data_IF_194355795925
#
_entry.id   IF_194355795925
#
_cell.length_a   1.000
_cell.length_b   1.000
_cell.length_c   1.000
_cell.angle_alpha   90.00
_cell.angle_beta   90.00
_cell.angle_gamma   90.00
#
_symmetry.space_group_name_H-M   'P 1'
#
loop_
_entity.id
_entity.type
_entity.pdbx_description
1 polymer ?
#
# COMPACT_ATOMS: atom_id res chain seq x y z
N UNK A 1 -14.77 -25.36 6.79
CA UNK A 1 -14.94 -24.32 7.59
C UNK A 1 -14.05 -23.69 8.48
N UNK A 2 -13.16 -22.67 8.46
CA UNK A 2 -12.88 -22.22 9.15
C UNK A 2 -13.66 -21.10 10.01
N UNK A 3 -13.25 -21.86 11.17
CA UNK A 3 -14.71 -20.62 12.23
C UNK A 3 -13.59 -19.03 12.08
N UNK A 4 -13.82 -18.39 11.46
CA UNK A 4 -14.20 -16.89 11.50
C UNK A 4 -13.94 -16.25 13.01
N UNK A 5 -12.79 -16.69 13.93
CA UNK A 5 -12.52 -15.96 14.85
C UNK A 5 -11.40 -14.37 14.11
N UNK A 6 -13.11 -13.32 14.56
CA UNK A 6 -12.46 -11.82 14.60
C UNK A 6 -11.57 -11.66 15.54
N UNK A 7 -10.49 -12.05 15.84
CA UNK A 7 -9.80 -11.42 16.92
C UNK A 7 -8.65 -10.32 16.05
N UNK A 8 -9.34 -8.77 16.00
CA UNK A 8 -8.35 -7.66 15.15
C UNK A 8 -7.34 -7.78 16.49
N UNK A 9 -7.11 -8.06 17.50
CA UNK A 9 -6.39 -8.03 18.38
C UNK A 9 -4.82 -8.84 18.57
N UNK A 10 -3.81 -8.85 18.48
CA UNK A 10 -2.52 -9.67 19.21
C UNK A 10 -2.13 -8.94 20.34
N UNK A 11 -2.14 -9.55 21.64
CA UNK A 11 -1.81 -9.03 22.60
C UNK A 11 -2.17 -6.87 23.27
N UNK A 12 -3.40 -7.41 23.46
CA UNK A 12 -3.98 -5.56 23.40
C UNK A 12 -3.91 -5.02 22.68
N UNK A 13 -2.72 -5.27 21.67
CA UNK A 13 -2.69 -4.30 20.34
C UNK A 13 -3.03 -4.64 18.98
N UNK A 14 -3.82 -3.80 18.00
CA UNK A 14 -4.21 -3.98 17.27
C UNK A 14 -3.72 -4.59 16.13
N UNK A 15 -4.06 -5.65 15.95
CA UNK A 15 -3.27 -6.63 14.91
C UNK A 15 -2.55 -6.06 13.51
N UNK A 16 -3.43 -4.56 12.94
CA UNK A 16 -2.89 -3.91 11.98
C UNK A 16 -3.70 -2.49 12.10
N UNK A 17 -3.13 -1.60 11.57
CA UNK A 17 -3.53 -0.19 11.05
C UNK A 17 -3.91 -0.05 9.86
N UNK A 18 -4.95 0.95 10.11
CA UNK A 18 -4.76 1.31 8.44
C UNK A 18 -4.79 2.90 8.82
N UNK A 19 -3.80 3.52 7.55
CA UNK A 19 -3.78 4.89 7.51
C UNK A 19 -4.93 5.79 7.81
N UNK A 20 -5.18 6.51 8.63
CA UNK A 20 -6.25 7.83 8.60
C UNK A 20 -6.38 7.91 6.81
N UNK A 21 -7.23 8.26 6.58
CA UNK A 21 -8.30 9.17 5.19
C UNK A 21 -9.30 10.35 5.47
N UNK A 22 -9.38 10.96 4.64
CA UNK A 22 -9.76 11.81 4.20
C UNK A 22 -10.64 11.23 2.65
N UNK A 23 -12.06 11.30 2.39
CA UNK A 23 -12.78 11.06 1.00
C UNK A 23 -13.11 12.80 0.73
N UNK A 24 -12.84 13.38 -0.47
CA UNK A 24 -13.18 14.47 -0.73
C UNK A 24 -13.83 14.15 -1.95
N UNK A 25 -14.69 14.77 -2.82
CA UNK A 25 -15.18 14.32 -4.13
C UNK A 25 -15.19 15.32 -5.02
N UNK A 26 -14.64 16.70 -4.53
CA UNK A 26 -14.21 17.51 -5.48
C UNK A 26 -12.51 17.56 -4.59
N UNK A 27 -11.69 18.72 -5.36
CA UNK A 27 -10.55 18.47 -4.85
C UNK A 27 -10.73 20.18 -4.10
N UNK A 28 -11.16 21.11 -4.32
CA UNK A 28 -11.43 22.17 -3.14
C UNK A 28 -12.56 22.14 -2.57
N UNK A 29 -12.89 20.66 -1.85
CA UNK A 29 -13.34 20.62 -0.84
C UNK A 29 -12.74 20.79 0.19
N UNK A 30 -10.91 20.42 0.18
CA UNK A 30 -10.36 20.77 0.90
C UNK A 30 -10.06 22.45 2.23
N UNK A 31 -10.70 23.22 0.83
CA UNK A 31 -10.64 24.96 1.42
C UNK A 31 -11.92 25.36 2.18
N UNK A 32 -13.03 24.09 2.45
CA UNK A 32 -13.88 24.22 3.10
C UNK A 32 -14.59 22.83 4.12
N UNK A 33 -13.48 22.24 3.84
CA UNK A 33 -13.58 21.31 4.60
C UNK A 33 -12.58 21.00 5.81
N UNK A 34 -12.62 20.30 7.01
CA UNK A 34 -11.48 20.52 7.96
C UNK A 34 -10.65 19.11 7.65
N UNK A 35 -9.36 19.08 7.24
CA UNK A 35 -8.19 18.25 6.87
C UNK A 35 -7.82 17.69 7.86
N UNK A 36 -8.57 16.79 8.83
CA UNK A 36 -8.04 16.21 9.67
C UNK A 36 -6.98 14.76 9.38
N UNK A 37 -6.15 15.12 8.84
CA UNK A 37 -5.18 14.02 8.53
C UNK A 37 -3.46 14.59 8.65
N UNK A 38 -2.86 14.08 8.77
CA UNK A 38 -1.62 14.38 9.65
C UNK A 38 -0.73 14.13 7.59
N UNK A 39 -0.09 15.59 7.53
CA UNK A 39 0.69 15.54 6.32
C UNK A 39 2.89 14.90 7.08
N UNK A 40 3.46 14.34 5.96
CA UNK A 40 2.72 14.23 4.74
C UNK A 40 2.06 12.88 4.25
N UNK A 41 1.25 13.34 3.18
CA UNK A 41 0.05 12.67 3.18
C UNK A 41 -0.06 12.04 0.92
N UNK A 42 -0.58 11.42 1.06
CA UNK A 42 -0.66 10.48 -0.47
C UNK A 42 -2.06 10.77 -0.67
N UNK A 43 -2.38 11.21 -1.65
CA UNK A 43 -3.52 11.70 -2.54
C UNK A 43 -3.84 10.37 -3.81
N UNK A 44 -4.84 9.96 -3.92
CA UNK A 44 -4.88 8.54 -3.95
C UNK A 44 -6.67 8.67 -5.05
N UNK A 45 -6.50 9.18 -6.24
CA UNK A 45 -7.94 8.88 -6.68
C UNK A 45 -8.91 7.60 -6.39
N UNK A 46 -10.18 7.91 -6.10
CA UNK A 46 -11.33 7.07 -5.99
C UNK A 46 -11.82 5.80 -6.83
N UNK A 47 -11.42 6.14 -7.99
CA UNK A 47 -11.70 5.34 -8.89
C UNK A 47 -10.70 4.14 -8.77
N UNK A 48 -10.85 2.91 -8.59
CA UNK A 48 -10.22 1.65 -7.73
C UNK A 48 -9.89 0.79 -9.24
N UNK A 49 -10.34 0.86 -10.23
CA UNK A 49 -10.69 0.26 -11.14
C UNK A 49 -9.99 0.12 -12.52
N UNK A 50 -9.50 -0.25 -13.53
CA UNK A 50 -9.16 -0.56 -14.96
C UNK A 50 -8.62 0.43 -15.83
N UNK A 51 -8.58 1.79 -15.11
CA UNK A 51 -7.79 2.86 -15.40
C UNK A 51 -6.33 3.24 -15.81
N UNK A 52 -6.12 3.50 -16.75
CA UNK A 52 -4.71 4.48 -16.58
C UNK A 52 -4.46 5.28 -15.19
N UNK A 53 -5.57 6.26 -15.42
CA UNK A 53 -5.42 6.99 -14.21
C UNK A 53 -6.08 6.77 -12.96
N UNK A 54 -6.44 5.37 -12.26
CA UNK A 54 -6.65 4.46 -10.73
C UNK A 54 -4.98 4.43 -10.46
N UNK A 55 -4.41 4.51 -11.35
CA UNK A 55 -2.67 4.37 -10.50
C UNK A 55 -1.51 5.49 -10.17
N UNK A 56 -2.08 6.50 -10.79
CA UNK A 56 -1.93 8.09 -10.47
C UNK A 56 -2.38 8.32 -9.25
N UNK A 57 -1.09 8.71 -8.35
CA UNK A 57 -0.83 8.91 -7.02
C UNK A 57 -0.17 10.50 -7.10
N UNK A 58 -0.26 11.35 -6.08
CA UNK A 58 0.49 12.42 -5.76
C UNK A 58 0.91 12.62 -4.61
N UNK A 59 1.96 12.25 -4.20
CA UNK A 59 2.94 12.58 -2.76
C UNK A 59 2.97 14.44 -1.94
N UNK A 60 1.87 14.46 -1.07
CA UNK A 60 2.06 15.90 -0.48
C UNK A 60 2.85 16.05 0.41
N UNK A 61 3.94 16.65 0.44
CA UNK A 61 4.65 17.03 2.01
C UNK A 61 4.21 17.70 3.01
N UNK A 62 2.85 19.01 2.26
CA UNK A 62 2.39 19.42 3.46
C UNK A 62 0.98 20.02 2.72
N UNK A 63 0.00 20.59 3.92
CA UNK A 63 -0.90 21.10 3.76
C UNK A 63 -1.47 22.71 2.74
N UNK A 64 -0.26 23.54 2.58
CA UNK A 64 0.02 24.11 2.02
C UNK A 64 0.11 23.80 0.49
N UNK A 65 0.67 22.66 0.27
CA UNK A 65 1.20 22.69 -1.14
C UNK A 65 -0.62 21.57 -1.60
N UNK A 66 -1.42 21.42 -0.99
CA UNK A 66 -2.57 20.64 -1.60
C UNK A 66 -3.17 21.90 -3.02
N UNK A 67 -3.04 22.82 -2.58
CA UNK A 67 -3.54 24.00 -4.70
C UNK A 67 -2.60 23.10 -5.34
N UNK A 68 -1.23 22.37 -5.08
CA UNK A 68 -0.53 21.82 -6.73
C UNK A 68 -1.11 21.00 -7.06
N UNK A 69 -2.14 19.95 -6.59
CA UNK A 69 -2.78 19.03 -6.94
C UNK A 69 -3.48 19.06 -8.12
N UNK A 70 -4.05 20.59 -8.40
CA UNK A 70 -4.75 20.94 -9.31
C UNK A 70 -4.19 20.84 -10.81
N UNK A 71 -2.89 20.58 -10.90
CA UNK A 71 -1.95 20.14 -12.01
C UNK A 71 -1.98 18.75 -12.35
N UNK A 72 -2.31 17.84 -11.67
CA UNK A 72 -2.61 16.87 -11.68
C UNK A 72 -4.24 15.46 -11.75
N UNK A 73 -5.14 16.48 -11.18
CA UNK A 73 -6.46 16.12 -11.03
C UNK A 73 -7.40 17.05 -11.18
N UNK A 74 -8.59 16.56 -11.80
CA UNK A 74 -9.61 17.41 -12.34
C UNK A 74 -9.80 18.07 -11.15
N UNK A 75 -10.55 19.42 -11.34
CA UNK A 75 -11.54 19.90 -10.07
C UNK A 75 -12.63 19.39 -9.78
N UNK A 76 -13.14 18.29 -10.50
CA UNK A 76 -14.76 17.92 -9.96
C UNK A 76 -14.20 15.92 -9.68
N UNK A 77 -12.73 16.05 -10.05
CA UNK A 77 -12.53 14.35 -9.06
C UNK A 77 -12.45 14.33 -7.83
N UNK A 78 -12.95 13.01 -7.55
CA UNK A 78 -12.86 12.48 -6.26
C UNK A 78 -11.89 11.80 -5.83
N UNK A 79 -11.48 12.05 -4.89
CA UNK A 79 -10.06 11.73 -4.27
C UNK A 79 -9.97 11.00 -2.74
N UNK A 80 -8.93 10.84 -2.36
CA UNK A 80 -8.63 10.44 -0.96
C UNK A 80 -7.33 11.13 -0.93
N UNK A 81 -7.72 11.55 0.34
CA UNK A 81 -6.21 12.14 1.08
C UNK A 81 -5.65 11.03 1.90
N UNK A 82 -4.68 10.22 2.49
CA UNK A 82 -4.38 9.44 3.00
C UNK A 82 -3.06 9.90 3.50
N UNK A 83 -3.01 9.66 5.09
CA UNK A 83 -1.94 9.91 5.85
C UNK A 83 -0.68 9.01 5.35
N UNK A 84 0.41 9.39 5.20
CA UNK A 84 1.88 9.00 4.45
C UNK A 84 2.38 8.32 5.82
N UNK A 85 2.14 7.27 6.19
CA UNK A 85 3.21 6.18 7.50
C UNK A 85 4.58 6.50 6.66
N UNK A 86 5.18 6.68 7.48
CA UNK A 86 7.53 6.66 7.49
C UNK A 86 7.37 5.14 7.37
N UNK A 87 7.83 4.70 6.29
CA UNK A 87 7.98 3.13 6.55
C UNK A 87 9.69 2.86 6.15
N UNK A 88 10.63 3.84 6.04
CA UNK A 88 12.09 3.57 5.69
C UNK A 88 12.36 3.55 4.45
N UNK A 89 11.00 3.49 3.83
CA UNK A 89 10.93 3.19 1.80
C UNK A 89 11.58 1.76 1.40
N UNK A 90 10.58 1.05 2.48
CA UNK A 90 10.08 -0.40 2.39
C UNK A 90 8.91 -0.86 2.42
N UNK A 91 8.17 -1.59 0.87
CA UNK A 91 6.66 -1.87 1.18
C UNK A 91 6.32 -3.74 1.43
N UNK A 92 5.95 -4.07 2.39
CA UNK A 92 5.93 -5.43 2.13
C UNK A 92 4.77 -5.87 1.38
N UNK A 93 4.81 -6.74 0.36
CA UNK A 93 3.90 -7.27 -0.52
C UNK A 93 2.79 -8.60 0.03
N UNK A 94 1.94 -8.99 0.04
CA UNK A 94 1.54 -10.18 0.97
C UNK A 94 0.32 -10.89 -0.12
N UNK A 95 0.58 -11.78 -1.06
CA UNK A 95 -0.03 -13.10 -1.78
C UNK A 95 -1.18 -13.86 -1.09
N UNK A 96 -2.28 -13.89 -0.84
CA UNK A 96 -2.98 -14.74 -0.16
C UNK A 96 -4.13 -15.51 -1.52
N UNK A 97 -3.39 -17.18 -1.36
CA UNK A 97 -4.12 -18.18 -2.19
C UNK A 97 -4.23 -18.85 -1.11
N UNK A 98 -5.97 -19.21 -1.50
CA UNK A 98 -6.75 -20.25 -0.57
C UNK A 98 -6.10 -20.13 1.04
N UNK A 99 -6.39 -19.12 1.76
CA UNK A 99 -5.79 -19.20 3.10
C UNK A 99 -3.59 -19.44 3.14
N UNK A 100 -3.12 -19.20 1.99
CA UNK A 100 -1.53 -19.79 2.06
C UNK A 100 -1.15 -18.36 1.89
N UNK A 101 -0.11 -17.49 2.60
CA UNK A 101 0.33 -16.45 2.37
C UNK A 101 1.87 -17.00 1.56
N UNK A 102 2.10 -15.35 0.91
CA UNK A 102 3.35 -15.50 0.67
C UNK A 102 3.67 -14.11 0.65
N UNK A 103 4.78 -13.87 1.24
CA UNK A 103 5.71 -12.33 1.95
C UNK A 103 6.65 -11.77 0.85
N UNK A 104 7.02 -10.82 0.29
CA UNK A 104 7.81 -9.75 -0.14
C UNK A 104 7.86 -8.88 -0.08
N UNK A 105 9.76 -8.15 -0.28
CA UNK A 105 9.54 -6.78 0.38
C UNK A 105 9.95 -6.05 -0.83
N UNK A 106 9.39 -4.45 -1.11
CA UNK A 106 9.87 -4.07 -2.24
C UNK A 106 10.45 -2.41 -2.40
N UNK A 107 11.11 -2.21 -3.16
CA UNK A 107 11.14 -0.51 -2.61
C UNK A 107 10.20 0.73 -2.60
N UNK A 108 9.66 1.46 -1.86
CA UNK A 108 9.07 2.56 -1.69
C UNK A 108 10.37 3.60 -1.32
N UNK A 109 8.72 4.88 -1.00
CA UNK A 109 9.11 6.09 -0.48
C UNK A 109 9.47 6.17 0.49
N UNK A 110 11.09 6.68 0.52
CA UNK A 110 11.65 7.09 1.43
C UNK A 110 10.99 7.93 2.96
N UNK A 111 11.53 8.07 4.02
CA UNK A 111 10.52 8.91 4.98
C UNK A 111 11.11 10.21 4.37
N UNK A 112 9.86 11.23 4.42
CA UNK A 112 10.11 12.76 4.47
C UNK A 112 9.45 13.70 5.31
N UNK A 113 10.61 14.71 5.49
CA UNK A 113 9.87 15.65 6.10
C UNK A 113 8.32 16.32 5.39
N UNK A 114 7.91 17.89 5.86
CA UNK A 114 7.24 18.29 5.34
C UNK A 114 7.39 19.40 4.29
N UNK A 115 9.07 19.26 3.52
CA UNK A 115 9.23 20.39 2.58
C UNK A 115 9.38 19.48 1.37
N UNK A 116 9.95 20.41 0.23
CA UNK A 116 10.07 19.83 -1.10
C UNK A 116 8.66 20.62 -1.90
N UNK A 117 8.64 20.22 -2.74
CA UNK A 117 6.93 20.32 -3.73
C UNK A 117 6.45 18.76 -3.50
N UNK A 118 5.22 18.58 -4.02
CA UNK A 118 4.13 17.57 -4.42
C UNK A 118 5.18 16.59 -5.84
N UNK A 119 4.95 15.47 -5.63
CA UNK A 119 5.29 14.13 -6.47
C UNK A 119 4.55 13.62 -6.97
N UNK A 120 4.09 13.31 -8.17
CA UNK A 120 3.34 13.03 -9.31
C UNK A 120 4.16 11.56 -9.90
N UNK A 121 3.25 10.79 -9.28
CA UNK A 121 3.76 9.42 -10.01
C UNK A 121 2.48 8.36 -10.36
N UNK A 122 3.36 7.19 -11.12
CA UNK A 122 1.97 6.07 -11.70
C UNK A 122 2.83 5.08 -10.87
N UNK A 123 1.66 4.38 -9.69
CA UNK A 123 2.31 3.34 -8.96
C UNK A 123 2.41 2.17 -9.68
N UNK A 124 2.57 1.93 -11.29
CA UNK A 124 2.74 0.70 -11.94
C UNK A 124 4.01 0.54 -12.68
N UNK A 125 4.77 2.03 -12.75
CA UNK A 125 5.66 2.00 -13.54
C UNK A 125 6.78 2.49 -12.11
N UNK A 126 6.19 1.86 -10.66
CA UNK A 126 7.54 1.87 -9.81
C UNK A 126 8.56 0.50 -9.39
N UNK A 127 9.65 0.98 -9.36
CA UNK A 127 10.90 0.31 -8.83
C UNK A 127 9.82 -1.26 -8.35
N UNK A 128 9.93 -2.36 -8.96
CA UNK A 128 9.31 -4.10 -8.06
C UNK A 128 10.67 -4.87 -7.22
N UNK A 129 11.91 -4.39 -7.20
CA UNK A 129 13.16 -4.59 -6.67
C UNK A 129 13.64 -3.86 -6.48
N UNK A 130 14.74 -3.59 -5.77
CA UNK A 130 15.69 -3.02 -5.62
C UNK A 130 16.89 -3.22 -6.39
N UNK A 131 17.88 -1.91 -6.50
CA UNK A 131 18.86 -2.03 -7.20
C UNK A 131 18.79 -2.02 -8.54
N UNK A 132 17.54 -1.45 -9.18
CA UNK A 132 16.84 -2.12 -10.77
C UNK A 132 17.45 -0.62 -11.78
N UNK A 133 17.69 -0.34 -12.78
CA UNK A 133 18.16 0.62 -13.61
C UNK A 133 17.09 1.37 -13.96
N UNK A 134 15.56 1.13 -13.66
CA UNK A 134 14.61 1.89 -13.66
C UNK A 134 14.80 3.55 -13.67
N UNK A 135 14.49 4.08 -14.97
CA UNK A 135 15.15 5.48 -14.24
C UNK A 135 13.78 5.87 -14.11
N UNK A 136 13.93 6.85 -13.29
CA UNK A 136 12.93 7.90 -12.50
C UNK A 136 13.06 9.47 -12.98
N UNK A 137 11.86 10.00 -12.68
CA UNK A 137 11.92 11.30 -12.87
C UNK A 137 12.60 11.88 -11.74
N UNK A 138 13.17 13.62 -11.74
CA UNK A 138 14.51 13.56 -10.56
C UNK A 138 13.41 13.83 -9.69
N UNK A 139 12.88 13.91 -9.48
CA UNK A 139 11.63 14.73 -8.66
C UNK A 139 11.06 13.36 -7.80
N UNK A 140 10.89 12.33 -8.20
CA UNK A 140 10.58 10.66 -7.94
C UNK A 140 12.08 10.17 -7.06
N UNK A 141 12.53 10.11 -7.89
CA UNK A 141 14.21 9.83 -7.38
C UNK A 141 15.24 10.03 -6.53
N UNK A 142 14.44 11.55 -6.08
CA UNK A 142 14.85 11.99 -5.00
C UNK A 142 14.15 11.47 -3.69
N UNK A 143 12.80 10.99 -3.82
CA UNK A 143 12.00 10.04 -2.82
C UNK A 143 11.46 9.36 -2.80
N UNK A 144 12.25 8.37 -3.42
CA UNK A 144 12.07 6.92 -4.04
C UNK A 144 13.14 6.13 -3.48
N UNK A 145 13.10 5.14 -2.46
CA UNK A 145 14.67 4.25 -1.88
C UNK A 145 14.35 2.94 -3.29
N UNK A 146 15.04 3.36 -4.18
CA UNK A 146 15.36 2.24 -6.03
C UNK A 146 16.88 1.48 -5.17
N UNK A 147 17.55 2.37 -4.71
CA UNK A 147 19.14 1.56 -3.90
C UNK A 147 19.15 1.62 -2.20
N UNK A 148 19.75 0.04 -2.03
CA UNK A 148 19.57 -0.20 -0.35
C UNK A 148 21.35 -0.27 -0.29
N UNK A 149 21.95 0.63 0.11
CA UNK A 149 22.90 0.50 0.58
C UNK A 149 23.00 0.12 1.96
N UNK A 150 22.57 0.32 2.97
CA UNK A 150 21.51 -0.09 3.96
C UNK A 150 21.39 -1.41 4.16
N UNK A 151 21.10 -2.00 3.62
CA UNK A 151 19.98 -3.22 3.78
C UNK A 151 18.62 -3.23 4.42
N UNK A 152 18.49 -1.79 4.48
CA UNK A 152 17.33 -1.73 5.04
C UNK A 152 15.90 -2.77 4.96
N UNK A 153 16.21 -3.32 3.57
CA UNK A 153 14.69 -4.18 3.05
C UNK A 153 14.72 -5.47 4.28
N UNK A 154 16.44 -5.85 4.17
CA UNK A 154 16.88 -6.94 4.93
C UNK A 154 16.65 -7.13 6.63
N UNK A 155 16.66 -5.96 7.31
CA UNK A 155 15.94 -5.76 8.21
C UNK A 155 14.64 -5.76 8.46
N UNK A 156 13.69 -5.37 7.82
CA UNK A 156 12.77 -5.46 7.23
C UNK A 156 12.01 -6.08 7.77
N UNK A 157 12.70 -7.36 6.63
CA UNK A 157 12.08 -8.69 6.68
C UNK A 157 12.26 -9.34 7.46
N UNK A 158 13.61 -9.03 8.54
CA UNK A 158 13.96 -10.38 9.81
C UNK A 158 13.42 -9.25 10.79
N UNK A 159 12.16 -8.10 10.68
CA UNK A 159 11.21 -8.18 11.75
C UNK A 159 9.85 -8.53 11.67
N UNK A 160 9.32 -9.57 9.86
CA UNK A 160 8.23 -9.53 9.89
C UNK A 160 7.50 -10.78 10.26
N UNK A 161 6.64 -10.65 11.29
CA UNK A 161 6.13 -11.36 12.05
C UNK A 161 4.66 -12.08 11.01
N UNK A 162 4.97 -13.38 10.64
CA UNK A 162 4.34 -13.83 9.57
C UNK A 162 3.55 -14.77 10.19
N UNK A 163 3.48 -14.96 10.79
CA UNK A 163 1.61 -15.76 12.16
C UNK A 163 1.15 -14.26 12.14
N UNK A 164 1.42 -12.83 12.24
CA UNK A 164 0.68 -11.67 12.73
C UNK A 164 0.15 -11.73 10.75
N UNK A 165 0.92 -11.76 9.85
CA UNK A 165 0.53 -11.57 7.96
C UNK A 165 -0.53 -12.43 7.73
N UNK A 166 -0.56 -14.19 8.24
CA UNK A 166 -1.15 -14.92 8.36
C UNK A 166 -2.71 -14.22 9.23
N UNK A 167 -2.77 -13.52 10.45
CA UNK A 167 -3.91 -13.44 10.56
C UNK A 167 -4.68 -12.12 9.97
N UNK A 168 -4.18 -11.38 9.72
CA UNK A 168 -4.12 -10.16 8.73
C UNK A 168 -5.05 -10.93 7.46
N UNK A 169 -4.40 -11.80 6.92
CA UNK A 169 -5.26 -12.25 5.59
C UNK A 169 -6.07 -13.03 5.70
N UNK A 170 -6.67 -13.62 7.30
CA UNK A 170 -7.51 -14.04 7.95
C UNK A 170 -8.84 -13.52 7.87
N UNK A 171 -8.25 -12.58 8.49
CA UNK A 171 -9.00 -11.22 9.35
C UNK A 171 -9.49 -10.83 7.60
N UNK A 172 -8.80 -10.25 6.54
CA UNK A 172 -9.27 -10.07 5.22
C UNK A 172 -10.27 -11.23 4.22
N UNK A 173 -9.99 -12.16 4.50
CA UNK A 173 -10.84 -13.31 3.44
C UNK A 173 -11.97 -13.43 4.85
N UNK A 174 -12.27 -12.99 5.70
CA UNK A 174 -13.28 -13.24 6.74
C UNK A 174 -14.64 -12.01 6.40
N UNK A 175 -13.89 -10.76 5.80
CA UNK A 175 -14.75 -9.76 5.81
C UNK A 175 -14.94 -9.52 4.28
N UNK A 176 -13.66 -10.03 3.70
CA UNK A 176 -14.32 -10.00 1.43
C UNK A 176 -14.29 -11.28 1.05
N UNK A 177 -14.49 -12.29 1.70
CA UNK A 177 -14.53 -13.21 1.19
C UNK A 177 -13.59 -13.87 0.09
N UNK A 178 -12.22 -13.11 -0.29
CA UNK A 178 -12.09 -13.11 -1.31
C UNK A 178 -10.90 -14.06 -1.45
N UNK A 179 -11.21 -15.14 -2.51
CA UNK A 179 -10.29 -16.68 -2.83
C UNK A 179 -8.48 -16.06 -2.81
N UNK A 180 -8.72 -15.31 -4.03
CA UNK A 180 -7.22 -14.28 -4.54
C UNK A 180 -7.16 -13.38 -4.07
N UNK A 181 -6.26 -12.67 -3.72
CA UNK A 181 -5.90 -11.38 -3.16
C UNK A 181 -4.83 -10.65 -2.36
N UNK A 182 -4.22 -9.78 -2.66
CA UNK A 182 -3.02 -9.20 -2.14
C UNK A 182 -3.19 -8.26 -1.49
N UNK A 183 -2.60 -8.01 -0.75
CA UNK A 183 -2.32 -6.89 0.57
C UNK A 183 -1.24 -6.06 0.58
N UNK A 184 -1.20 -4.60 1.08
CA UNK A 184 0.17 -3.87 0.84
C UNK A 184 -0.04 -3.60 2.41
N UNK A 185 1.84 -3.92 3.24
CA UNK A 185 1.48 -3.02 4.89
C UNK A 185 3.25 -2.69 4.74
N UNK A 186 3.04 -1.72 5.13
CA UNK A 186 4.25 -0.80 5.83
C UNK A 186 4.68 -1.30 7.34
N UNK A 187 5.85 -0.91 7.42
CA UNK A 187 5.96 -1.31 9.00
C UNK A 187 6.56 0.42 9.61
N UNK A 188 5.59 0.75 9.96
CA UNK A 188 6.17 2.16 10.36
C UNK A 188 7.16 2.68 11.06
N UNK A 189 8.10 2.85 10.51
CA UNK A 189 9.79 3.34 11.20
C UNK A 189 10.58 3.41 12.33
N UNK A 190 9.11 3.81 13.31
CA UNK A 190 10.06 4.01 14.73
C UNK A 190 8.92 3.25 15.96
N UNK A 191 8.09 2.10 15.36
CA UNK A 191 7.50 1.16 16.36
C UNK A 191 7.24 -0.14 15.60
N UNK A 192 7.23 -0.33 14.28
CA UNK A 192 7.30 -1.41 13.61
C UNK A 192 6.14 -1.55 13.62
N UNK A 193 4.79 -0.69 13.80
CA UNK A 193 3.06 -0.70 13.76
C UNK A 193 3.05 -1.77 12.58
N UNK A 194 2.04 -2.46 12.16
CA UNK A 194 1.50 -2.88 10.67
C UNK A 194 0.15 -1.87 10.56
N UNK A 195 1.19 -1.48 8.74
CA UNK A 195 -0.19 -0.74 8.71
C UNK A 195 -0.72 -1.09 7.20
N UNK A 196 -1.88 -1.61 7.27
CA UNK A 196 -2.65 -2.26 5.64
C UNK A 196 -3.03 -0.87 4.57
N UNK A 197 -2.48 -0.81 3.49
CA UNK A 197 -2.73 0.75 2.90
C UNK A 197 -3.07 0.57 1.51
N UNK A 198 -3.33 -1.00 1.16
CA UNK A 198 -3.50 -0.91 -0.24
C UNK A 198 -4.24 -2.96 0.00
N UNK A 199 -5.52 -3.24 -0.88
CA UNK A 199 -5.78 -4.76 -1.21
C UNK A 199 -6.16 -4.54 -2.56
N UNK A 200 -5.89 -5.40 -3.13
CA UNK A 200 -5.73 -5.64 -4.58
C UNK A 200 -6.23 -6.94 -4.47
N UNK A 201 -7.91 -7.10 -5.41
CA UNK A 201 -8.67 -8.72 -5.68
C UNK A 201 -7.59 -8.95 -6.89
N UNK A 202 -7.29 -10.10 -7.24
CA UNK A 202 -6.64 -11.25 -7.57
C UNK A 202 -5.74 -10.38 -8.66
N UNK A 203 -4.47 -10.19 -7.31
CA UNK A 203 -3.21 -9.53 -8.28
C UNK A 203 -2.53 -10.34 -9.07
N UNK A 204 -1.51 -9.80 -9.70
CA UNK A 204 -0.44 -10.81 -10.53
C UNK A 204 0.01 -11.67 -10.62
N UNK A 205 0.42 -12.19 -8.90
CA UNK A 205 0.95 -13.17 -8.24
C UNK A 205 2.60 -13.30 -8.74
N UNK A 206 3.18 -12.39 -9.26
CA UNK A 206 4.46 -12.83 -10.11
C UNK A 206 5.59 -12.82 -9.18
N UNK A 207 5.26 -12.95 -8.16
CA UNK A 207 6.34 -13.17 -6.62
C UNK A 207 5.82 -14.50 -6.23
N UNK A 208 4.91 -15.59 -6.69
CA UNK A 208 4.73 -16.36 -6.00
C UNK A 208 5.13 -17.61 -7.02
N UNK A 209 5.97 -18.40 -6.09
CA UNK A 209 6.18 -19.40 -6.92
C UNK A 209 5.22 -20.40 -7.04
N UNK A 210 5.38 -21.00 -8.25
CA UNK A 210 4.38 -22.70 -9.23
C UNK A 210 2.57 -21.80 -8.74
N UNK A 211 2.68 -20.11 -9.01
CA UNK A 211 1.16 -20.08 -8.96
C UNK A 211 0.07 -20.50 -9.86
N UNK A 212 0.81 -20.73 -10.83
CA UNK A 212 -0.41 -21.71 -12.12
C UNK A 212 -0.52 -22.67 -11.65
N UNK A 213 0.31 -23.59 -10.77
CA UNK A 213 -0.53 -24.76 -10.74
C UNK A 213 -1.46 -24.54 -9.43
N UNK A 214 -0.68 -24.13 -9.21
CA UNK A 214 -1.78 -23.61 -7.15
C UNK A 214 -2.80 -23.53 -7.67
N UNK A 215 -3.37 -22.72 -8.53
CA UNK A 215 -4.69 -22.16 -9.16
C UNK A 215 -5.25 -22.83 -9.49
N UNK A 216 -4.58 -24.11 -10.63
CA UNK A 216 -5.67 -25.06 -11.22
C UNK A 216 -6.12 -26.03 -10.39
N UNK A 217 -4.95 -26.53 -8.79
CA UNK A 217 -5.65 -27.26 -7.91
C UNK A 217 -6.52 -26.39 -7.26
N UNK A 218 -6.39 -25.38 -7.00
CA UNK A 218 -7.49 -24.52 -6.23
C UNK A 218 -8.94 -24.91 -6.86
N UNK A 219 -8.88 -24.80 -8.37
CA UNK A 219 -9.88 -24.40 -8.87
C UNK A 219 -11.10 -25.59 -9.10
N UNK A 220 -10.00 -27.11 -9.18
CA UNK A 220 -10.76 -28.26 -9.32
C UNK A 220 -11.04 -28.77 -8.25
N UNK A 221 -10.18 -28.90 -7.04
CA UNK A 221 -11.26 -28.28 -5.48
C UNK A 221 -12.41 -27.74 -5.40
N UNK A 222 -12.67 -26.70 -5.99
CA UNK A 222 -13.89 -25.74 -5.83
C UNK A 222 -15.01 -26.05 -6.73
N UNK A 223 -14.52 -27.02 -8.09
CA UNK A 223 -15.23 -27.53 -8.43
C UNK A 223 -16.06 -28.69 -8.28
N UNK A 224 -14.81 -29.61 -7.55
CA UNK A 224 -15.97 -31.44 -7.01
C UNK A 224 -15.98 -30.92 -5.89
#
# INVERSE_FOLDING_TARGET
MSVCDNDDKLEDKPLFNVPKSIALNSIDEWKSKEIDVRFPAMCKRRTACSSTEAHQMTLIPSIEKMDQLKKYVEDNEAVIIQEFIQHDGVIVKVYVAEGQITASTRPSFKNMDKTGDVVHFDSQTLPKSFETEIELSDDLDKVFLKKDPSHIHIQKEALLDYNRLQQIANSLYCQLGLTFFGFDVLLQSKTNAYYVVDVNYFPSFKDVDNFHSMFVDILEKKLT
#
